data_IF_444473563260
#
_entry.id   IF_444473563260
#
_cell.length_a   1.000
_cell.length_b   1.000
_cell.length_c   1.000
_cell.angle_alpha   90.00
_cell.angle_beta   90.00
_cell.angle_gamma   90.00
#
_symmetry.space_group_name_H-M   'P 1'
#
loop_
_entity.id
_entity.type
_entity.pdbx_description
1 polymer ?
#
# COMPACT_ATOMS: atom_id res chain seq x y z
N UNK A 1 -15.11 8.29 13.72
CA UNK A 1 -15.69 8.68 12.29
C UNK A 1 -14.90 8.53 11.06
N UNK A 2 -14.28 7.83 10.53
CA UNK A 2 -13.17 7.88 9.12
C UNK A 2 -13.60 9.27 8.22
N UNK A 3 -14.48 8.79 7.67
CA UNK A 3 -15.43 9.19 6.12
C UNK A 3 -16.49 10.38 7.29
N UNK A 4 -16.35 11.45 8.50
CA UNK A 4 -17.35 12.31 8.59
C UNK A 4 -18.72 11.66 8.06
N UNK A 5 -19.10 10.59 8.66
CA UNK A 5 -20.54 10.67 8.14
C UNK A 5 -20.97 10.62 7.04
N UNK A 6 -19.84 9.88 5.91
CA UNK A 6 -19.55 9.63 4.29
C UNK A 6 -19.81 11.01 3.84
N UNK A 7 -19.46 12.34 4.29
CA UNK A 7 -19.56 13.66 3.68
C UNK A 7 -17.47 13.44 2.73
N UNK A 8 -16.80 13.01 3.57
CA UNK A 8 -15.33 12.74 2.95
C UNK A 8 -15.57 11.26 2.62
N UNK A 9 -16.23 10.25 2.18
CA UNK A 9 -15.84 9.13 1.14
C UNK A 9 -15.54 9.40 0.34
N UNK A 10 -15.00 8.08 -0.58
CA UNK A 10 -14.06 8.03 -1.59
C UNK A 10 -14.31 6.84 -1.78
N UNK A 11 -13.99 6.18 -3.42
CA UNK A 11 -13.70 5.27 -4.41
C UNK A 11 -12.41 5.43 -4.88
N UNK A 12 -11.74 4.27 -4.94
CA UNK A 12 -10.60 4.51 -5.87
C UNK A 12 -9.40 5.25 -5.03
N UNK A 13 -8.70 5.58 -5.86
CA UNK A 13 -7.33 6.15 -5.40
C UNK A 13 -7.91 7.54 -4.92
N UNK A 14 -7.66 8.67 -3.88
CA UNK A 14 -7.54 9.69 -4.17
C UNK A 14 -6.35 10.86 -3.17
N UNK A 15 -5.84 11.42 -4.66
CA UNK A 15 -4.57 11.87 -4.29
C UNK A 15 -4.10 12.90 -2.90
N UNK A 16 -2.61 13.11 -2.83
CA UNK A 16 -3.02 14.19 -1.70
C UNK A 16 -3.03 15.22 -1.41
N UNK A 17 -3.32 15.63 -2.80
CA UNK A 17 -3.67 17.46 -3.12
C UNK A 17 -5.09 17.78 -2.58
N UNK A 18 -6.15 16.51 -3.28
CA UNK A 18 -8.12 16.39 -2.69
C UNK A 18 -7.79 17.28 -1.28
N UNK A 19 -8.59 18.16 -1.13
CA UNK A 19 -9.07 18.73 0.11
C UNK A 19 -9.82 17.39 1.21
N UNK A 20 -10.28 16.40 0.73
CA UNK A 20 -10.68 15.43 1.41
C UNK A 20 -9.65 14.78 2.17
N UNK A 21 -8.50 14.22 1.64
CA UNK A 21 -7.28 13.22 2.10
C UNK A 21 -6.90 13.89 3.50
N UNK A 22 -6.74 15.63 3.32
CA UNK A 22 -6.31 16.31 4.88
C UNK A 22 -7.41 16.13 6.24
N UNK A 23 -8.50 15.85 5.57
CA UNK A 23 -9.95 15.43 6.56
C UNK A 23 -9.76 13.83 7.04
N UNK A 24 -9.63 13.03 6.41
CA UNK A 24 -9.50 11.35 6.21
C UNK A 24 -8.40 11.61 7.63
N UNK A 25 -7.19 12.12 7.19
CA UNK A 25 -6.14 11.53 7.83
C UNK A 25 -5.94 12.31 9.31
N UNK A 26 -6.54 13.48 9.39
CA UNK A 26 -6.74 13.96 10.77
C UNK A 26 -7.50 12.73 11.65
N UNK A 27 -8.14 12.15 11.28
CA UNK A 27 -8.89 11.48 11.77
C UNK A 27 -8.19 10.16 12.54
N UNK A 28 -7.04 9.91 11.60
CA UNK A 28 -5.98 8.62 12.62
C UNK A 28 -5.62 8.70 13.38
N UNK A 29 -5.32 10.08 14.10
CA UNK A 29 -5.15 10.51 15.33
C UNK A 29 -5.86 9.89 16.60
N UNK A 30 -7.41 9.50 16.16
CA UNK A 30 -8.17 8.39 16.87
C UNK A 30 -8.29 6.99 16.48
N UNK A 31 -6.98 6.53 16.33
CA UNK A 31 -6.97 5.35 15.53
C UNK A 31 -6.93 4.33 17.30
N UNK A 32 -7.51 3.19 17.09
CA UNK A 32 -7.35 1.79 18.21
C UNK A 32 -6.33 0.82 17.32
N UNK A 33 -5.94 -0.11 18.69
CA UNK A 33 -5.44 -1.40 18.21
C UNK A 33 -5.97 -2.27 18.76
N UNK A 34 -6.53 -3.16 17.98
CA UNK A 34 -7.16 -4.03 17.77
C UNK A 34 -6.76 -5.48 17.88
N UNK A 35 -7.39 -6.40 17.72
CA UNK A 35 -6.78 -7.76 17.25
C UNK A 35 -7.18 -8.19 15.70
N UNK A 36 -6.01 -8.08 14.58
CA UNK A 36 -6.34 -8.51 13.58
C UNK A 36 -7.54 -9.27 12.56
N UNK A 37 -7.66 -10.86 13.26
CA UNK A 37 -8.50 -11.66 13.00
C UNK A 37 -10.03 -11.06 13.20
N UNK A 38 -9.96 -10.49 14.42
CA UNK A 38 -11.15 -9.75 14.68
C UNK A 38 -12.09 -8.30 13.41
N UNK A 39 -10.90 -8.15 13.31
CA UNK A 39 -11.12 -6.82 12.37
C UNK A 39 -11.66 -7.33 10.69
N UNK A 40 -10.73 -8.26 10.01
CA UNK A 40 -11.29 -8.96 8.92
C UNK A 40 -12.28 -9.40 9.01
N UNK A 41 -13.45 -9.26 9.74
CA UNK A 41 -14.76 -9.73 10.10
C UNK A 41 -15.75 -8.42 10.37
N UNK A 42 -15.19 -7.50 10.74
CA UNK A 42 -16.03 -6.13 11.19
C UNK A 42 -15.81 -4.85 10.27
N UNK A 43 -16.51 -4.74 9.08
CA UNK A 43 -16.76 -3.47 8.49
C UNK A 43 -16.96 -2.29 9.03
N UNK A 44 -17.10 -2.54 10.20
CA UNK A 44 -17.63 -1.08 10.82
C UNK A 44 -16.04 0.13 11.65
N UNK A 45 -15.08 -0.58 11.07
CA UNK A 45 -13.70 -0.29 11.19
C UNK A 45 -12.68 -0.66 9.62
N UNK A 46 -12.07 0.32 9.38
CA UNK A 46 -10.65 0.27 8.41
C UNK A 46 -9.17 -0.13 8.74
N UNK A 47 -8.74 -1.38 8.93
CA UNK A 47 -7.21 -1.11 9.56
C UNK A 47 -6.56 -0.33 8.05
N UNK A 48 -5.84 0.30 8.76
CA UNK A 48 -5.06 0.83 8.12
C UNK A 48 -4.07 0.37 7.76
N UNK A 49 -3.26 0.60 5.99
CA UNK A 49 -2.19 -0.79 5.22
C UNK A 49 -1.36 0.56 4.30
N UNK A 50 -0.52 0.42 5.14
CA UNK A 50 1.06 1.40 4.28
C UNK A 50 1.01 0.49 3.09
N UNK A 51 1.13 1.39 1.86
CA UNK A 51 1.10 0.86 0.57
C UNK A 51 1.87 1.61 -0.34
N UNK A 52 2.82 1.25 -0.53
CA UNK A 52 4.44 1.66 -1.38
C UNK A 52 4.31 0.92 -2.64
N UNK A 53 4.38 2.22 -3.51
CA UNK A 53 4.89 2.32 -5.36
C UNK A 53 5.92 2.10 -5.20
N UNK A 54 6.99 1.37 -5.77
CA UNK A 54 8.24 1.44 -6.07
C UNK A 54 8.87 1.81 -7.52
N UNK A 55 9.61 3.04 -7.92
CA UNK A 55 10.10 3.12 -9.04
C UNK A 55 11.56 3.84 -9.46
N UNK A 56 12.18 2.66 -10.51
CA UNK A 56 13.52 3.00 -10.58
C UNK A 56 13.74 4.67 -10.68
N UNK A 57 15.14 4.79 -9.92
CA UNK A 57 15.42 6.27 -9.80
C UNK A 57 15.88 6.84 -11.57
N UNK A 58 16.59 5.81 -11.91
CA UNK A 58 17.25 6.07 -13.28
C UNK A 58 16.15 5.74 -14.58
N UNK A 59 15.60 4.97 -14.33
CA UNK A 59 14.36 4.54 -15.54
C UNK A 59 12.93 4.98 -15.22
N UNK A 60 12.45 4.98 -13.99
CA UNK A 60 11.73 5.39 -13.52
C UNK A 60 10.22 4.13 -13.75
N UNK A 61 11.27 3.08 -14.52
CA UNK A 61 10.35 1.94 -14.60
C UNK A 61 9.39 1.62 -13.12
N UNK A 62 8.13 1.04 -12.97
CA UNK A 62 7.49 0.77 -12.10
C UNK A 62 7.61 -1.18 -11.34
N UNK A 63 7.77 -0.89 -10.18
CA UNK A 63 8.24 -2.57 -10.17
C UNK A 63 6.60 -3.21 -9.90
N UNK A 64 6.44 -4.02 -10.43
CA UNK A 64 4.96 -5.21 -10.92
C UNK A 64 5.98 -6.68 -10.06
N UNK A 65 4.83 -7.07 -9.14
CA UNK A 65 4.95 -8.29 -8.75
C UNK A 65 4.05 -9.28 -9.14
N UNK A 66 3.93 -10.66 -9.19
CA UNK A 66 3.06 -11.51 -9.44
C UNK A 66 2.77 -12.50 -7.88
N UNK A 67 1.95 -12.63 -7.19
CA UNK A 67 1.72 -13.82 -5.51
C UNK A 67 1.47 -14.87 -6.71
N UNK A 68 2.52 -16.27 -6.20
CA UNK A 68 2.20 -17.34 -6.95
C UNK A 68 1.61 -18.07 -5.55
N UNK A 69 1.13 -19.11 -6.03
CA UNK A 69 0.33 -20.33 -5.17
C UNK A 69 1.12 -20.42 -4.81
N UNK A 70 0.80 -20.30 -2.74
CA UNK A 70 1.31 -20.89 -1.65
C UNK A 70 1.83 -19.97 -0.83
N UNK A 71 1.80 -18.61 -1.03
CA UNK A 71 2.08 -17.21 -0.17
C UNK A 71 1.05 -16.76 0.25
N UNK A 72 0.63 -15.92 1.52
CA UNK A 72 -0.13 -15.01 1.82
C UNK A 72 -1.57 -14.93 1.52
N UNK A 73 -1.94 -13.79 1.02
CA UNK A 73 -4.17 -13.51 0.59
C UNK A 73 -4.04 -14.82 -0.45
N UNK A 74 -4.90 -15.58 -0.04
CA UNK A 74 -5.28 -16.81 -1.43
C UNK A 74 -6.25 -15.97 -2.14
N UNK A 75 -7.07 -14.78 -2.13
CA UNK A 75 -7.94 -14.46 -3.34
C UNK A 75 -7.24 -13.30 -4.15
N UNK A 76 -5.94 -13.10 -3.87
CA UNK A 76 -4.21 -12.15 -4.79
C UNK A 76 -3.98 -13.24 -5.35
N UNK A 77 -3.75 -14.86 -5.35
CA UNK A 77 -2.97 -15.74 -6.05
C UNK A 77 -3.29 -15.44 -7.99
N UNK A 78 -2.22 -15.30 -8.30
CA UNK A 78 -2.01 -14.94 -9.71
C UNK A 78 -2.64 -13.48 -10.56
N UNK A 79 -2.75 -12.47 -9.49
CA UNK A 79 -3.24 -11.35 -10.17
C UNK A 79 -1.68 -10.65 -9.91
N UNK A 80 -1.80 -9.73 -10.56
CA UNK A 80 -0.32 -8.76 -10.14
C UNK A 80 -0.94 -7.23 -9.80
N UNK A 81 0.16 -7.03 -8.65
CA UNK A 81 0.10 -6.01 -8.11
C UNK A 81 1.42 -4.91 -8.64
N UNK A 82 1.29 -3.54 -7.69
CA UNK A 82 2.40 -1.96 -7.80
C UNK A 82 2.71 -1.68 -6.64
N UNK A 83 1.64 -1.85 -5.63
CA UNK A 83 2.43 -1.62 -4.70
C UNK A 83 2.70 -3.24 -3.29
N UNK A 84 3.89 -2.67 -2.60
CA UNK A 84 4.50 -3.46 -1.63
C UNK A 84 3.77 -2.46 -0.23
N UNK A 85 2.86 -3.71 0.26
CA UNK A 85 2.08 -2.97 1.58
C UNK A 85 2.00 -4.15 2.91
N UNK A 86 1.81 -4.34 4.11
CA UNK A 86 1.09 -5.27 5.17
C UNK A 86 0.36 -4.39 6.11
N UNK A 87 0.39 -5.09 7.45
CA UNK A 87 -0.53 -4.83 8.61
C UNK A 87 0.48 -4.00 9.21
N UNK A 88 0.01 -2.74 9.96
CA UNK A 88 0.76 -2.20 10.89
C UNK A 88 0.83 -3.09 12.13
N UNK A 89 2.29 -2.78 12.71
CA UNK A 89 2.40 -3.51 13.97
C UNK A 89 2.32 -2.14 15.07
N UNK A 90 1.88 -2.09 16.15
CA UNK A 90 1.91 -1.06 16.93
C UNK A 90 4.30 -0.95 17.48
N UNK A 91 4.04 0.49 16.98
CA UNK A 91 5.81 0.99 16.85
C UNK A 91 5.70 2.05 18.23
N UNK A 92 7.04 1.90 18.50
CA UNK A 92 7.24 3.06 19.88
C UNK A 92 7.63 4.22 19.02
N UNK A 93 6.64 5.07 18.47
CA UNK A 93 6.64 6.55 17.86
C UNK A 93 6.31 7.38 18.52
N UNK A 94 6.27 8.67 17.69
CA UNK A 94 5.13 9.91 18.33
C UNK A 94 4.45 9.95 17.72
N UNK A 95 3.65 9.97 16.69
CA UNK A 95 3.12 9.56 16.14
C UNK A 95 2.29 8.55 14.92
N UNK A 96 1.61 8.76 14.68
CA UNK A 96 0.48 7.19 13.73
C UNK A 96 0.92 7.80 12.23
N UNK A 97 1.37 8.99 12.09
CA UNK A 97 2.63 8.95 10.52
C UNK A 97 3.60 8.42 11.32
N UNK A 98 4.54 8.52 11.79
CA UNK A 98 5.43 8.00 11.89
C UNK A 98 5.56 6.59 11.75
N UNK A 99 4.33 5.68 12.24
CA UNK A 99 3.82 4.34 12.63
C UNK A 99 3.62 3.94 11.26
N UNK A 100 2.98 5.05 10.41
CA UNK A 100 1.99 4.33 9.05
C UNK A 100 3.66 4.02 8.03
N UNK A 101 4.95 5.00 8.32
CA UNK A 101 5.66 4.90 7.51
C UNK A 101 6.71 4.03 7.90
N UNK A 102 7.58 3.43 9.25
CA UNK A 102 7.63 2.96 10.06
C UNK A 102 7.23 1.37 9.51
N UNK A 103 5.90 1.34 9.54
CA UNK A 103 5.35 -0.26 8.74
C UNK A 103 6.02 -0.26 7.78
N UNK A 104 5.26 1.01 6.69
CA UNK A 104 5.85 0.66 5.59
C UNK A 104 7.18 0.59 5.35
N UNK A 105 8.31 0.94 5.85
CA UNK A 105 9.57 0.77 5.60
C UNK A 105 9.85 -0.72 5.66
N UNK A 106 9.04 -1.14 6.99
CA UNK A 106 9.27 -2.77 7.30
C UNK A 106 9.39 -3.48 6.35
N UNK A 107 8.24 -3.54 5.65
CA UNK A 107 7.41 -4.12 4.61
C UNK A 107 8.11 -4.20 3.41
N UNK A 108 8.81 -2.91 3.07
CA UNK A 108 9.68 -3.14 1.97
C UNK A 108 11.33 -3.54 2.13
N UNK A 109 11.21 -3.62 3.45
CA UNK A 109 13.02 -4.35 4.10
C UNK A 109 12.50 -5.67 3.44
N UNK A 110 11.18 -6.26 4.54
CA UNK A 110 10.62 -8.17 4.34
C UNK A 110 10.76 -8.53 3.05
N UNK A 111 9.85 -7.48 2.70
CA UNK A 111 9.67 -8.57 0.85
C UNK A 111 10.64 -7.86 -0.53
N UNK A 112 11.56 -6.81 -0.18
CA UNK A 112 12.05 -6.93 -1.38
C UNK A 112 13.47 -6.01 -1.44
N UNK A 113 14.35 -5.74 0.20
CA UNK A 113 15.34 -5.92 0.34
C UNK A 113 15.66 -4.62 0.63
N UNK A 114 14.77 -3.45 0.34
CA UNK A 114 14.91 -2.32 0.84
C UNK A 114 15.33 -1.73 2.18
N UNK A 115 16.40 -1.38 2.30
CA UNK A 115 16.51 -1.00 3.88
C UNK A 115 15.80 0.03 4.44
N UNK A 116 15.22 -0.15 5.73
CA UNK A 116 14.15 0.28 6.34
C UNK A 116 14.70 2.07 6.37
N UNK A 117 16.43 2.29 6.73
CA UNK A 117 16.68 3.64 6.66
C UNK A 117 16.64 4.52 5.34
N UNK A 118 17.34 3.81 4.57
CA UNK A 118 16.70 4.41 3.42
C UNK A 118 15.11 4.91 2.65
N UNK A 119 14.31 3.82 3.32
CA UNK A 119 12.66 3.71 3.02
C UNK A 119 12.15 4.91 3.77
N UNK A 120 12.79 5.02 4.91
CA UNK A 120 12.38 6.20 5.96
C UNK A 120 12.61 7.57 5.57
N UNK A 121 13.72 7.66 4.61
CA UNK A 121 14.27 8.76 3.95
C UNK A 121 13.28 9.19 2.89
N UNK A 122 13.42 8.37 1.96
CA UNK A 122 12.57 8.57 0.58
C UNK A 122 11.06 7.83 0.17
N UNK A 123 10.48 7.53 0.89
CA UNK A 123 8.97 8.02 1.40
C UNK A 123 8.26 8.46 1.11
N UNK A 124 7.45 8.98 0.21
CA UNK A 124 6.46 9.99 0.05
C UNK A 124 5.35 9.59 0.12
N UNK A 125 4.46 10.34 0.68
CA UNK A 125 2.77 10.01 0.46
C UNK A 125 2.76 10.38 -0.14
N UNK A 126 1.53 9.84 -0.96
CA UNK A 126 1.01 10.27 -2.34
C UNK A 126 -0.60 10.31 -2.23
N UNK A 127 -1.34 9.89 -1.47
CA UNK A 127 -2.69 9.32 -1.32
C UNK A 127 -3.30 8.27 -0.75
N UNK A 128 -4.55 8.63 -0.95
CA UNK A 128 -5.10 7.25 0.12
C UNK A 128 -6.20 6.68 -0.91
N UNK A 129 -6.13 4.70 -0.72
CA UNK A 129 -7.32 4.14 -1.36
C UNK A 129 -8.07 3.34 -0.75
N UNK A 130 -9.34 3.73 -1.32
CA UNK A 130 -10.96 2.84 -0.59
C UNK A 130 -11.54 2.14 -1.56
N UNK A 131 -11.61 1.10 -1.17
CA UNK A 131 -12.05 0.04 -1.97
C UNK A 131 -13.69 -0.63 -0.92
N UNK A 132 -14.71 -0.23 -1.62
CA UNK A 132 -15.87 -1.10 -0.07
C UNK A 132 -16.72 -1.94 -1.41
N UNK A 133 -16.42 -2.39 -2.56
CA UNK A 133 -16.74 -3.17 -3.44
C UNK A 133 -16.05 -4.33 -2.91
N UNK A 134 -14.90 -4.79 -2.47
CA UNK A 134 -14.23 -5.90 -2.11
C UNK A 134 -14.18 -6.22 -0.82
N UNK A 135 -14.73 -7.42 -0.68
CA UNK A 135 -14.49 -7.69 1.42
C UNK A 135 -13.22 -7.79 2.08
N UNK A 136 -12.35 -7.75 1.24
CA UNK A 136 -10.83 -6.80 1.34
C UNK A 136 -10.93 -5.71 1.50
N UNK A 137 -11.25 -4.86 1.04
CA UNK A 137 -11.18 -3.21 0.76
C UNK A 137 -12.00 -2.40 2.25
N UNK A 138 -13.51 -3.44 2.17
CA UNK A 138 -14.57 -3.26 3.17
C UNK A 138 -14.05 -2.91 4.57
N UNK A 139 -12.48 -3.74 4.72
CA UNK A 139 -12.22 -3.84 6.18
C UNK A 139 -11.00 -3.00 6.26
N UNK A 140 -10.38 -2.52 4.95
CA UNK A 140 -9.04 -1.56 4.64
C UNK A 140 -9.44 -0.25 3.81
N UNK A 141 -8.52 0.07 4.35
CA UNK A 141 -7.74 1.82 3.70
C UNK A 141 -6.74 1.83 3.25
N UNK A 142 -5.39 2.25 2.42
CA UNK A 142 -4.36 2.23 2.11
C UNK A 142 -3.76 3.64 2.22
N UNK A 143 -3.19 3.89 2.36
CA UNK A 143 -1.96 4.94 2.89
C UNK A 143 -1.24 4.98 2.07
N UNK A 144 -0.97 5.48 0.49
CA UNK A 144 -0.21 5.07 -0.63
C UNK A 144 0.92 5.94 -0.19
N UNK A 145 2.49 5.40 -0.58
CA UNK A 145 3.94 6.05 -0.45
C UNK A 145 4.47 5.65 -1.92
N UNK A 146 5.32 6.66 -2.57
CA UNK A 146 6.04 6.47 -3.49
C UNK A 146 7.44 6.26 -3.04
N UNK A 147 8.35 5.38 -3.78
CA UNK A 147 9.46 5.55 -3.43
C UNK A 147 10.44 5.29 -4.38
N UNK A 148 11.31 6.11 -4.78
CA UNK A 148 12.69 6.11 -6.03
C UNK A 148 13.77 4.63 -4.95
N UNK A 149 14.08 3.77 -6.03
CA UNK A 149 14.95 3.18 -5.44
C UNK A 149 15.65 3.14 -7.08
N UNK A 150 16.93 2.02 -6.28
CA UNK A 150 17.87 1.61 -7.55
C UNK A 150 17.23 0.18 -7.71
N UNK A 151 16.61 -0.19 -8.85
CA UNK A 151 16.21 -1.50 -8.90
C UNK A 151 17.47 -2.28 -9.01
N UNK A 152 18.67 -2.10 -9.30
CA UNK A 152 19.38 -3.07 -9.30
C UNK A 152 19.97 -3.65 -7.59
N UNK A 153 19.43 -2.99 -6.61
CA UNK A 153 19.47 -3.38 -5.19
C UNK A 153 18.23 -3.85 -4.26
N UNK A 154 17.06 -4.05 -5.93
CA UNK A 154 15.70 -4.50 -5.16
C UNK A 154 15.81 -6.08 -5.31
N UNK A 155 15.83 -7.04 -4.16
CA UNK A 155 15.97 -8.36 -4.17
C UNK A 155 14.59 -9.06 -3.36
N UNK A 156 13.90 -9.64 -4.06
CA UNK A 156 12.92 -10.53 -3.32
C UNK A 156 13.26 -11.54 -2.50
N UNK A 157 12.80 -11.43 -1.38
CA UNK A 157 13.41 -12.03 -0.09
C UNK A 157 12.27 -13.29 0.36
N UNK A 158 11.11 -13.66 -0.36
CA UNK A 158 10.34 -13.83 -0.45
C UNK A 158 10.12 -14.76 -1.73
N UNK A 159 11.21 -15.57 -2.44
CA UNK A 159 11.30 -16.23 -4.08
C UNK A 159 10.34 -17.45 -4.42
N UNK A 160 9.69 -17.81 -3.07
CA UNK A 160 8.74 -18.93 -3.38
C UNK A 160 7.48 -18.60 -3.28
N UNK A 161 7.51 -16.81 -3.46
CA UNK A 161 5.91 -16.71 -3.39
C UNK A 161 5.98 -15.38 -3.76
N UNK A 162 6.53 -14.27 -4.61
CA UNK A 162 6.84 -13.55 -5.23
C UNK A 162 7.40 -13.55 -6.65
N UNK A 163 7.02 -13.01 -7.78
CA UNK A 163 7.80 -12.90 -8.82
C UNK A 163 7.65 -11.42 -9.72
N UNK A 164 8.92 -10.78 -9.60
CA UNK A 164 9.13 -8.82 -9.47
C UNK A 164 9.81 -8.84 -11.15
N UNK A 165 8.51 -7.64 -11.79
CA UNK A 165 9.33 -7.19 -13.06
C UNK A 165 9.20 -6.04 -12.91
N UNK A 166 10.02 -5.23 -13.76
CA UNK A 166 10.37 -3.86 -13.96
C UNK A 166 10.01 -3.60 -14.86
N UNK A 167 8.73 -2.96 -15.26
CA UNK A 167 7.70 -2.04 -16.01
C UNK A 167 8.16 -0.44 -16.58
N UNK A 168 7.81 -0.41 -17.99
CA UNK A 168 7.60 0.69 -17.94
C UNK A 168 6.43 1.32 -17.69
N UNK A 169 6.09 2.75 -17.29
CA UNK A 169 4.53 2.84 -17.60
C UNK A 169 3.84 2.70 -17.82
N UNK A 170 4.01 2.77 -19.37
CA UNK A 170 3.10 2.24 -20.21
C UNK A 170 2.46 0.65 -20.36
N UNK A 171 3.81 -0.15 -20.29
CA UNK A 171 3.83 -1.72 -20.14
C UNK A 171 3.23 -1.39 -18.65
N UNK A 172 2.82 -0.99 -17.16
CA UNK A 172 2.67 -1.42 -16.01
C UNK A 172 0.89 -0.69 -16.37
N UNK A 173 0.32 0.05 -16.84
CA UNK A 173 -0.66 0.28 -17.33
C UNK A 173 -1.46 -0.28 -18.33
N UNK A 174 -1.23 -1.02 -19.09
CA UNK A 174 -1.70 -2.15 -20.06
C UNK A 174 -1.90 -3.39 -19.24
N UNK A 175 -1.27 -3.55 -18.27
CA UNK A 175 -1.74 -5.02 -17.52
C UNK A 175 -3.31 -4.98 -17.39
N UNK A 176 -3.90 -6.07 -17.24
CA UNK A 176 -5.26 -6.24 -17.27
C UNK A 176 -5.85 -7.09 -16.23
N UNK A 177 -4.84 -7.47 -15.48
CA UNK A 177 -5.07 -8.66 -14.36
C UNK A 177 -4.65 -8.12 -12.81
N UNK A 178 -4.59 -6.60 -12.73
CA UNK A 178 -3.88 -6.25 -11.72
C UNK A 178 -5.31 -6.44 -10.15
N UNK A 179 -4.66 -6.84 -8.89
CA UNK A 179 -5.81 -6.51 -8.08
C UNK A 179 -6.26 -5.30 -8.10
N UNK A 180 -7.46 -4.76 -6.91
CA UNK A 180 -8.01 -3.05 -7.34
C UNK A 180 -7.49 -2.38 -7.16
N UNK A 181 -6.34 -2.06 -6.12
CA UNK A 181 -5.98 -1.41 -5.49
C UNK A 181 -4.71 -0.69 -6.15
N UNK A 182 -4.24 -1.84 -6.96
CA UNK A 182 -3.31 -1.38 -7.87
C UNK A 182 -3.58 -1.13 -9.13
N UNK A 183 -4.91 -1.24 -9.76
CA UNK A 183 -6.00 -1.09 -10.79
C UNK A 183 -6.17 0.55 -10.67
N UNK A 184 -6.35 0.98 -9.40
CA UNK A 184 -6.68 2.42 -9.16
C UNK A 184 -5.27 3.03 -9.34
N UNK A 185 -4.42 2.87 -8.97
CA UNK A 185 -3.23 3.33 -9.07
C UNK A 185 -2.45 3.95 -10.40
N UNK A 186 -3.33 2.92 -11.38
CA UNK A 186 -2.38 3.52 -12.95
C UNK A 186 -2.59 4.77 -13.14
N UNK A 187 -3.69 5.47 -12.87
CA UNK A 187 -3.02 6.83 -13.22
C UNK A 187 -1.54 7.54 -12.76
N UNK A 188 -1.43 6.91 -11.75
CA UNK A 188 -0.14 7.86 -10.80
C UNK A 188 1.30 6.92 -10.91
N UNK A 189 1.57 6.06 -11.99
CA UNK A 189 2.19 5.15 -12.17
C UNK A 189 3.41 5.58 -12.94
#
# INVERSE_FOLDING_TARGET
>A
DLFNDEENHFYGFLPKEDEKVKKIVDTFVAYEVKRRGDMEEDPSYKQLIGYALLKDSKTKEVLVYRRLTGGGEARLHGKASVGIGGHMNEEVVKTIYEMLKVNAARELNEEVGVSEEYALENLHFIGLINDDKTEVGQVHIGVVYECEVDKDKVEVKEDDTLVIKWETREEAQREDNYESWSEFLKPVM
#
